data_IF_254494097349
#
_entry.id   IF_254494097349
#
_cell.length_a   1.000
_cell.length_b   1.000
_cell.length_c   1.000
_cell.angle_alpha   90.00
_cell.angle_beta   90.00
_cell.angle_gamma   90.00
#
_symmetry.space_group_name_H-M   'P 1'
#
loop_
_entity.id
_entity.type
_entity.pdbx_description
1 polymer ?
#
# COMPACT_ATOMS: atom_id res chain seq x y z
N UNK A 1 -1.18 -12.86 21.21
CA UNK A 1 0.07 -12.99 20.31
C UNK A 1 -0.30 -12.22 19.05
N UNK A 2 -1.56 -12.73 18.51
CA UNK A 2 -1.77 -12.55 17.14
C UNK A 2 -1.84 -10.64 16.64
N UNK A 3 -2.54 -10.04 17.92
CA UNK A 3 -2.25 -8.59 17.57
C UNK A 3 -0.70 -7.89 17.55
N UNK A 4 -0.08 -8.13 18.51
CA UNK A 4 1.48 -7.59 18.28
C UNK A 4 2.33 -8.37 16.81
N UNK A 5 2.06 -9.50 17.09
CA UNK A 5 2.47 -9.90 15.30
C UNK A 5 1.84 -8.87 14.20
N UNK A 6 0.33 -8.91 14.05
CA UNK A 6 -0.09 -8.19 13.12
C UNK A 6 0.80 -6.43 12.71
N UNK A 7 0.57 -6.31 14.09
CA UNK A 7 0.99 -4.78 14.44
C UNK A 7 2.73 -4.47 13.77
N UNK A 8 3.37 -5.25 14.12
CA UNK A 8 4.60 -5.58 13.71
C UNK A 8 4.81 -6.04 12.16
N UNK A 9 4.03 -6.77 11.55
CA UNK A 9 3.84 -6.77 10.16
C UNK A 9 3.49 -5.66 9.82
N UNK A 10 3.04 -4.42 10.05
CA UNK A 10 2.06 -3.60 9.38
C UNK A 10 3.30 -2.59 9.80
N UNK A 11 4.03 -2.53 10.62
CA UNK A 11 5.24 -1.50 10.95
C UNK A 11 6.63 -1.77 10.10
N UNK A 12 6.84 -3.27 9.53
CA UNK A 12 7.28 -3.59 8.77
C UNK A 12 7.00 -3.54 6.79
N UNK A 13 6.02 -3.70 7.33
CA UNK A 13 5.29 -3.32 5.54
C UNK A 13 5.48 -1.59 5.25
N UNK A 14 5.34 -0.35 6.24
CA UNK A 14 5.43 1.16 6.04
C UNK A 14 6.85 0.97 6.08
N UNK A 15 7.68 0.45 7.11
CA UNK A 15 9.14 0.87 6.88
C UNK A 15 9.42 0.04 5.56
N UNK A 16 8.95 -0.87 4.48
CA UNK A 16 9.69 -1.24 3.63
C UNK A 16 9.26 -0.17 2.95
N UNK A 17 7.83 0.12 2.63
CA UNK A 17 7.19 1.29 2.08
C UNK A 17 8.35 2.29 1.70
N UNK A 18 8.68 3.26 2.88
CA UNK A 18 9.38 4.38 2.99
C UNK A 18 10.59 3.52 1.82
N UNK A 19 11.05 2.88 2.37
CA UNK A 19 12.69 2.32 1.97
C UNK A 19 12.62 2.48 0.56
N UNK A 20 10.90 1.45 -0.50
CA UNK A 20 10.84 1.49 -1.98
C UNK A 20 10.87 2.67 -2.20
N UNK A 21 10.45 4.10 -1.36
CA UNK A 21 9.72 5.40 -2.00
C UNK A 21 11.46 5.90 -2.12
N UNK A 22 12.19 5.84 -0.88
CA UNK A 22 13.62 6.43 -1.28
C UNK A 22 14.52 5.76 -2.90
N UNK A 23 14.14 4.51 -2.63
CA UNK A 23 15.19 3.65 -3.36
C UNK A 23 14.05 4.75 -5.53
N UNK A 24 12.81 4.54 -4.96
CA UNK A 24 12.44 5.48 -6.09
C UNK A 24 13.06 6.92 -6.35
N UNK A 25 13.37 7.72 -5.68
CA UNK A 25 13.76 9.01 -5.12
C UNK A 25 14.98 8.91 -6.59
N UNK A 26 15.41 8.19 -5.85
CA UNK A 26 17.29 7.63 -6.00
C UNK A 26 17.12 7.24 -7.85
N UNK A 27 16.58 6.52 -8.09
CA UNK A 27 16.50 5.48 -9.21
C UNK A 27 15.99 6.23 -10.42
N UNK A 28 14.60 7.33 -10.07
CA UNK A 28 13.62 8.32 -11.21
C UNK A 28 13.69 9.36 -11.02
N UNK A 29 14.67 9.74 -9.80
CA UNK A 29 14.05 11.51 -9.38
C UNK A 29 12.99 11.57 -8.32
N UNK A 30 12.50 12.89 -9.12
CA UNK A 30 11.46 13.71 -8.56
C UNK A 30 10.06 12.79 -9.22
N UNK A 31 10.15 12.19 -10.40
CA UNK A 31 8.90 11.93 -10.70
C UNK A 31 9.03 10.12 -10.10
N UNK A 32 9.59 9.91 -9.30
CA UNK A 32 9.68 8.39 -9.28
C UNK A 32 9.37 8.65 -7.80
N UNK A 33 9.89 9.86 -7.18
CA UNK A 33 9.71 9.74 -5.67
C UNK A 33 8.24 10.33 -5.33
N UNK A 34 7.76 11.13 -5.98
CA UNK A 34 6.08 11.69 -5.60
C UNK A 34 5.56 10.72 -6.23
N UNK A 35 5.43 10.18 -6.78
CA UNK A 35 4.85 8.48 -7.40
C UNK A 35 4.73 7.66 -6.03
N UNK A 36 5.76 7.60 -5.66
CA UNK A 36 6.15 6.82 -4.75
C UNK A 36 5.02 6.93 -3.00
N UNK A 37 4.67 8.74 -3.01
CA UNK A 37 4.24 9.31 -2.09
C UNK A 37 3.00 9.12 -1.94
N UNK A 38 2.62 8.95 -3.57
CA UNK A 38 1.30 9.29 -3.75
C UNK A 38 0.68 7.29 -3.53
N UNK A 39 1.62 6.07 -3.68
CA UNK A 39 1.66 5.02 -3.74
C UNK A 39 1.15 4.59 -1.85
N UNK A 40 1.66 5.31 -1.24
CA UNK A 40 1.94 5.28 0.03
C UNK A 40 0.61 5.42 0.75
N UNK A 41 0.29 6.97 0.68
CA UNK A 41 -1.33 7.42 0.65
C UNK A 41 -1.96 6.96 0.31
N UNK A 42 -1.88 6.08 -1.08
CA UNK A 42 -3.30 4.94 -1.68
C UNK A 42 -3.00 3.86 -0.57
N UNK A 43 -1.97 3.23 0.04
CA UNK A 43 -1.71 2.07 0.54
C UNK A 43 -2.57 2.49 1.92
N UNK A 44 -2.15 3.59 2.64
CA UNK A 44 -2.83 4.04 4.35
C UNK A 44 -4.52 4.10 3.84
N UNK A 45 -4.91 4.71 2.75
CA UNK A 45 -6.90 4.65 2.70
C UNK A 45 -7.11 3.69 2.49
N UNK A 46 -6.12 2.85 1.70
CA UNK A 46 -6.56 1.09 1.00
C UNK A 46 -7.11 0.20 2.34
N UNK A 47 -5.59 0.59 3.36
CA UNK A 47 -5.68 -0.22 4.62
C UNK A 47 -6.52 -0.04 5.57
N UNK A 48 -7.10 1.28 5.84
CA UNK A 48 -7.94 2.32 6.46
C UNK A 48 -9.42 1.85 5.87
N UNK A 49 -9.95 1.50 4.82
CA UNK A 49 -11.50 1.01 4.45
C UNK A 49 -10.92 -0.06 3.60
N UNK A 50 -10.56 -1.28 4.20
CA UNK A 50 -10.31 -2.63 3.53
C UNK A 50 -11.79 -3.49 4.00
N UNK A 51 -12.15 -3.07 4.76
CA UNK A 51 -12.86 -3.76 5.70
C UNK A 51 -14.56 -3.36 5.05
N UNK A 52 -14.87 -2.39 4.46
CA UNK A 52 -15.97 -1.87 4.12
C UNK A 52 -16.00 -2.46 2.27
N UNK A 53 -14.99 -2.41 1.74
CA UNK A 53 -14.59 -2.60 0.20
C UNK A 53 -13.92 -3.56 -0.04
N UNK A 54 -13.09 -4.78 0.57
CA UNK A 54 -12.76 -5.43 0.11
C UNK A 54 -13.26 -7.09 0.75
N UNK A 55 -13.77 -6.89 2.17
CA UNK A 55 -13.93 -7.68 2.83
C UNK A 55 -15.41 -8.29 3.18
N UNK A 56 -15.41 -9.38 2.73
CA UNK A 56 -17.21 -9.72 2.44
C UNK A 56 -17.57 -10.13 4.04
N UNK A 57 -18.74 -9.63 4.49
CA UNK A 57 -19.23 -10.43 5.56
C UNK A 57 -19.23 -11.57 6.36
N UNK A 58 -19.31 -12.42 5.22
CA UNK A 58 -18.98 -14.02 5.41
C UNK A 58 -17.22 -14.42 5.73
N UNK A 59 -16.46 -13.37 5.65
CA UNK A 59 -15.26 -13.99 5.82
C UNK A 59 -14.91 -13.78 7.33
N UNK A 60 -15.55 -12.92 8.18
CA UNK A 60 -15.25 -12.89 9.56
C UNK A 60 -15.79 -14.10 10.28
N UNK A 61 -16.64 -15.36 9.41
CA UNK A 61 -17.07 -16.58 10.62
C UNK A 61 -15.89 -16.97 9.63
N UNK A 62 -15.20 -17.21 8.51
CA UNK A 62 -14.55 -18.17 7.16
C UNK A 62 -13.24 -18.10 8.14
N UNK A 63 -12.62 -17.10 8.08
CA UNK A 63 -11.31 -16.69 8.41
C UNK A 63 -10.59 -16.42 9.94
N UNK A 64 -10.35 -16.51 10.21
CA UNK A 64 -8.77 -16.42 11.60
C UNK A 64 -8.75 -14.81 11.29
N UNK A 65 -8.20 -13.93 12.35
CA UNK A 65 -8.43 -12.40 12.78
C UNK A 65 -6.67 -12.46 11.85
N UNK A 66 -6.02 -13.16 11.94
CA UNK A 66 -4.83 -13.21 11.23
C UNK A 66 -5.00 -12.80 9.21
N UNK A 67 -5.75 -14.36 8.90
CA UNK A 67 -6.31 -14.30 7.93
C UNK A 67 -7.11 -13.25 7.42
N UNK A 68 -7.72 -12.24 7.74
CA UNK A 68 -8.49 -11.22 7.92
C UNK A 68 -7.27 -9.94 7.76
N UNK A 69 -6.86 -10.00 8.36
CA UNK A 69 -5.11 -9.21 8.22
C UNK A 69 -4.46 -8.96 6.96
N UNK A 70 -4.36 -10.15 6.63
CA UNK A 70 -3.63 -10.76 5.42
C UNK A 70 -4.00 -9.77 4.04
N UNK A 71 -5.41 -10.56 4.64
CA UNK A 71 -6.58 -10.10 3.14
C UNK A 71 -6.49 -8.52 3.10
N UNK A 72 -6.63 -7.79 4.52
CA UNK A 72 -6.59 -6.26 4.06
C UNK A 72 -5.15 -6.00 3.54
N UNK A 73 -4.27 -6.08 4.44
CA UNK A 73 -3.17 -5.73 3.83
C UNK A 73 -2.66 -6.30 1.95
N UNK A 74 -3.17 -7.08 1.51
CA UNK A 74 -2.82 -7.44 0.12
C UNK A 74 -3.61 -6.65 -0.43
N UNK A 75 -4.93 -6.07 -0.44
CA UNK A 75 -5.73 -4.95 -0.94
C UNK A 75 -5.09 -3.89 -0.95
N UNK A 76 -4.40 -3.49 0.26
CA UNK A 76 -3.60 -2.41 0.28
C UNK A 76 -2.63 -2.39 -0.54
N UNK A 77 -1.88 -3.24 -0.55
CA UNK A 77 -0.43 -3.52 -1.49
C UNK A 77 -1.16 -2.94 -2.80
N UNK A 78 -1.70 -3.95 -3.27
CA UNK A 78 -2.59 -3.57 -5.10
C UNK A 78 -3.11 -2.22 -4.74
N UNK A 79 -3.58 -1.50 -3.93
CA UNK A 79 -3.92 -0.23 -4.39
C UNK A 79 -2.69 0.65 -4.35
N UNK A 80 -1.99 0.64 -3.57
CA UNK A 80 -0.62 1.36 -3.63
C UNK A 80 0.01 0.94 -4.38
N UNK A 81 0.87 0.03 -5.29
CA UNK A 81 0.88 -0.10 -6.48
C UNK A 81 0.50 0.55 -7.24
N UNK A 82 -1.49 0.43 -7.35
CA UNK A 82 -2.03 0.88 -8.80
C UNK A 82 -1.45 2.53 -8.84
N UNK A 83 -1.62 2.96 -7.15
CA UNK A 83 -1.10 4.60 -7.64
C UNK A 83 -0.44 4.92 -8.01
N UNK A 84 0.81 3.89 -7.34
CA UNK A 84 2.63 4.46 -7.23
C UNK A 84 2.26 4.23 -9.38
N UNK A 85 1.99 3.32 -9.85
CA UNK A 85 1.90 3.37 -11.29
C UNK A 85 1.56 4.46 -12.54
N UNK A 86 -0.09 4.61 -12.13
CA UNK A 86 -0.52 5.75 -12.41
C UNK A 86 0.06 7.20 -12.49
N UNK A 87 0.78 7.74 -10.89
CA UNK A 87 0.82 8.53 -10.80
C UNK A 87 2.83 8.84 -11.49
N UNK A 88 3.14 7.76 -11.32
CA UNK A 88 4.52 7.97 -12.02
C UNK A 88 4.25 7.92 -13.31
N UNK A 89 3.33 7.49 -14.07
CA UNK A 89 2.87 7.71 -15.69
C UNK A 89 2.34 8.96 -16.04
N UNK A 90 1.57 9.65 -15.22
CA UNK A 90 1.34 10.78 -15.48
C UNK A 90 2.34 12.16 -15.42
N UNK A 91 2.78 11.40 -14.04
CA UNK A 91 4.03 12.90 -13.84
C UNK A 91 5.57 12.36 -15.07
N UNK A 92 5.45 11.55 -15.43
CA UNK A 92 6.85 11.17 -17.03
C UNK A 92 5.73 11.77 -17.79
N UNK A 93 4.37 11.45 -18.42
CA UNK A 93 4.18 12.11 -19.32
C UNK A 93 4.38 13.77 -19.69
N UNK A 94 3.88 14.74 -18.29
CA UNK A 94 4.06 16.10 -17.66
C UNK A 94 5.59 16.31 -17.74
N UNK A 95 6.33 15.67 -17.48
CA UNK A 95 7.88 16.09 -17.70
C UNK A 95 8.66 15.76 -19.17
N UNK A 96 7.95 15.18 -20.02
CA UNK A 96 7.94 14.77 -21.36
C UNK A 96 7.41 15.95 -22.43
N UNK A 97 6.69 16.37 -22.16
CA UNK A 97 5.67 17.44 -22.86
C UNK A 97 6.46 18.64 -22.40
#
# INVERSE_FOLDING_TARGET
>A
MVRILTFLILLITLALLAAIDVGAWLAFGWTGGVAGLCGIIGFLIAYAVSVEVAIAPRDFWTHSDFGLFLKKLGYAWETGLCVTAASFLIFRLITLL
#
